data_IF_604444124544
#
_entry.id   IF_604444124544
#
_cell.length_a   1.000
_cell.length_b   1.000
_cell.length_c   1.000
_cell.angle_alpha   90.00
_cell.angle_beta   90.00
_cell.angle_gamma   90.00
#
_symmetry.space_group_name_H-M   'P 1'
#
loop_
_entity.id
_entity.type
_entity.pdbx_description
1 polymer ?
#
# COMPACT_ATOMS: atom_id res chain seq x y z
N UNK A 1 3.66 -1.93 -2.73
CA UNK A 1 4.35 -2.07 -3.26
C UNK A 1 2.93 -2.45 -4.28
N UNK A 2 2.58 -1.97 -5.61
CA UNK A 2 2.02 -2.86 -7.22
C UNK A 2 2.97 -3.55 -7.98
N UNK A 3 2.01 -4.13 -8.28
CA UNK A 3 2.91 -5.18 -9.37
C UNK A 3 1.94 -4.84 -10.95
N UNK A 4 2.94 -4.00 -11.74
CA UNK A 4 2.02 -4.05 -12.85
C UNK A 4 1.96 -5.06 -14.11
N UNK A 5 1.00 -5.31 -14.68
CA UNK A 5 0.94 -6.15 -16.06
C UNK A 5 1.54 -7.83 -15.17
N UNK A 6 0.76 -8.18 -14.39
CA UNK A 6 0.14 -9.75 -14.04
C UNK A 6 -0.42 -10.15 -14.56
N UNK A 7 -0.17 -11.85 -14.46
CA UNK A 7 -0.28 -12.73 -16.15
C UNK A 7 1.01 -13.48 -16.49
N UNK A 8 1.99 -13.10 -16.42
CA UNK A 8 3.30 -13.78 -16.47
C UNK A 8 3.95 -14.02 -15.65
N UNK A 9 3.96 -15.91 -15.69
CA UNK A 9 4.84 -16.99 -14.41
C UNK A 9 6.03 -16.07 -14.40
N UNK A 10 6.97 -15.68 -15.10
CA UNK A 10 8.24 -14.88 -15.21
C UNK A 10 8.06 -13.74 -14.14
N UNK A 11 6.95 -12.52 -14.11
CA UNK A 11 7.04 -11.92 -13.38
C UNK A 11 6.80 -11.76 -11.84
N UNK A 12 6.34 -13.29 -11.53
CA UNK A 12 6.49 -13.74 -10.00
C UNK A 12 7.67 -13.59 -9.14
N UNK A 13 8.58 -14.41 -9.90
CA UNK A 13 10.15 -14.57 -9.78
C UNK A 13 11.08 -12.94 -9.64
N UNK A 14 10.56 -11.79 -10.70
CA UNK A 14 10.83 -10.79 -10.38
C UNK A 14 10.41 -10.27 -9.13
N UNK A 15 9.47 -9.88 -8.72
CA UNK A 15 8.98 -9.75 -7.05
C UNK A 15 9.46 -10.05 -5.98
N UNK A 16 10.05 -11.38 -5.91
CA UNK A 16 10.46 -12.45 -4.81
C UNK A 16 11.87 -11.49 -4.99
N UNK A 17 12.68 -11.77 -5.73
CA UNK A 17 14.14 -11.06 -6.24
C UNK A 17 14.18 -9.57 -5.72
N UNK A 18 13.45 -9.05 -5.90
CA UNK A 18 13.02 -7.19 -5.92
C UNK A 18 13.08 -7.40 -4.08
N UNK A 19 12.41 -8.74 -3.71
CA UNK A 19 12.11 -8.20 -1.96
C UNK A 19 13.00 -8.54 -1.86
N UNK A 20 14.05 -9.75 -1.89
CA UNK A 20 15.36 -10.09 -1.34
C UNK A 20 16.19 -8.98 -1.46
N UNK A 21 16.43 -8.30 -2.88
CA UNK A 21 17.52 -7.35 -2.96
C UNK A 21 17.36 -6.02 -2.08
N UNK A 22 15.86 -5.77 -1.79
CA UNK A 22 15.70 -4.82 -1.01
C UNK A 22 15.80 -4.91 0.17
N UNK A 23 15.66 -6.12 0.98
CA UNK A 23 15.97 -6.87 2.16
C UNK A 23 17.70 -6.93 2.41
N UNK A 24 18.28 -7.02 1.55
CA UNK A 24 19.77 -7.38 1.52
C UNK A 24 20.13 -5.96 1.15
N UNK A 25 20.05 -4.86 0.53
CA UNK A 25 20.42 -3.54 0.50
C UNK A 25 20.11 -2.58 1.38
N UNK A 26 18.80 -2.54 1.72
CA UNK A 26 18.13 -1.19 2.30
C UNK A 26 17.86 -1.69 3.11
N UNK A 27 17.64 -2.73 4.33
CA UNK A 27 17.55 -2.72 5.16
C UNK A 27 15.65 -2.92 6.15
N UNK A 28 14.96 -2.65 4.82
CA UNK A 28 13.41 -2.82 4.84
C UNK A 28 13.09 -4.67 5.30
N UNK A 29 12.41 -4.16 6.51
CA UNK A 29 12.36 -5.62 6.39
C UNK A 29 11.05 -6.50 6.08
N UNK A 30 10.19 -5.20 5.79
CA UNK A 30 9.00 -5.86 4.75
C UNK A 30 8.53 -5.00 4.04
N UNK A 31 7.90 -4.91 3.36
CA UNK A 31 7.59 -4.24 1.30
C UNK A 31 6.44 -4.85 1.40
N UNK A 32 5.38 -3.93 2.20
CA UNK A 32 3.80 -4.07 1.72
C UNK A 32 3.53 -4.18 0.43
N UNK A 33 2.93 -5.39 0.15
CA UNK A 33 2.30 -5.78 -1.64
C UNK A 33 0.69 -4.78 -1.17
N UNK A 34 0.85 -4.18 -1.56
CA UNK A 34 -0.70 -3.44 -1.97
C UNK A 34 -1.96 -3.87 -3.12
N UNK A 35 -1.07 -4.53 -4.24
CA UNK A 35 -2.18 -5.42 -5.18
C UNK A 35 -1.04 -5.89 -6.12
N UNK A 36 -1.97 -6.43 -7.80
CA UNK A 36 -0.91 -6.57 -8.65
C UNK A 36 -2.25 -6.08 -9.47
N UNK A 37 -2.20 -5.47 -10.80
CA UNK A 37 -2.86 -5.00 -12.01
C UNK A 37 -2.45 -6.32 -12.87
N UNK A 38 -4.19 -7.17 -13.39
CA UNK A 38 -3.21 -7.95 -14.88
C UNK A 38 -3.28 -7.38 -16.23
N UNK A 39 -2.49 -8.06 -16.73
CA UNK A 39 -2.33 -7.86 -18.58
C UNK A 39 -4.06 -7.69 -18.79
N UNK A 40 -4.16 -7.01 -19.52
CA UNK A 40 -5.97 -6.32 -19.87
C UNK A 40 -5.74 -5.10 -21.10
N UNK A 41 -6.71 -5.42 -21.83
CA UNK A 41 -6.28 -5.07 -23.64
C UNK A 41 -7.65 -3.68 -23.28
N UNK A 42 -8.12 -3.65 -22.11
CA UNK A 42 -8.97 -2.26 -21.62
C UNK A 42 -8.48 -1.37 -21.62
N UNK A 43 -7.18 -1.64 -21.20
CA UNK A 43 -5.91 -0.72 -20.69
C UNK A 43 -5.44 -0.23 -22.03
N UNK A 44 -5.07 -0.50 -23.00
CA UNK A 44 -4.36 -0.16 -24.61
C UNK A 44 -5.28 0.27 -25.12
N UNK A 45 -6.83 -0.20 -25.04
CA UNK A 45 -8.69 0.75 -25.62
C UNK A 45 -8.27 1.66 -24.90
N UNK A 46 -8.32 1.93 -23.68
CA UNK A 46 -8.58 3.32 -23.02
C UNK A 46 -7.62 4.25 -23.30
N UNK A 47 -5.89 4.11 -23.96
CA UNK A 47 -5.42 4.85 -24.31
C UNK A 47 -5.62 5.74 -25.71
N UNK A 48 -5.96 4.61 -26.48
CA UNK A 48 -6.32 5.10 -27.63
C UNK A 48 -7.62 5.97 -27.99
N UNK A 49 -8.57 6.05 -26.97
CA UNK A 49 -9.73 7.25 -26.48
C UNK A 49 -9.66 8.39 -25.38
N UNK A 50 -8.23 8.36 -25.20
CA UNK A 50 -7.83 9.31 -24.63
C UNK A 50 -9.00 9.51 -22.84
N UNK A 51 -9.14 8.30 -22.35
CA UNK A 51 -9.67 8.26 -21.22
C UNK A 51 -9.51 7.32 -20.02
N UNK A 52 -9.45 7.46 -18.72
CA UNK A 52 -8.43 6.47 -17.98
C UNK A 52 -9.74 5.03 -18.07
N UNK A 53 -8.39 4.04 -17.77
CA UNK A 53 -9.54 2.59 -17.78
C UNK A 53 -10.57 2.38 -17.27
N UNK A 54 -10.31 3.10 -15.64
CA UNK A 54 -11.39 2.75 -14.77
C UNK A 54 -12.73 4.05 -15.21
N UNK A 55 -12.92 4.87 -15.92
CA UNK A 55 -13.45 5.57 -16.85
C UNK A 55 -14.33 4.54 -17.93
N UNK A 56 -13.43 4.33 -18.94
CA UNK A 56 -13.55 3.91 -20.19
C UNK A 56 -13.90 2.71 -20.16
N UNK A 57 -13.55 1.91 -19.02
CA UNK A 57 -14.18 0.11 -18.96
C UNK A 57 -14.31 -0.30 -17.30
N UNK A 58 -14.86 0.13 -16.84
CA UNK A 58 -15.41 0.45 -15.37
C UNK A 58 -15.14 -1.40 -14.65
N UNK A 59 -15.27 -2.03 -15.54
CA UNK A 59 -15.68 -3.40 -15.03
C UNK A 59 -14.26 -4.55 -15.51
N UNK A 60 -13.94 -3.64 -16.22
CA UNK A 60 -12.60 -4.51 -16.93
C UNK A 60 -11.96 -4.88 -15.46
N UNK A 61 -10.68 -6.06 -15.85
CA UNK A 61 -9.72 -6.75 -14.79
C UNK A 61 -9.08 -5.57 -14.09
N UNK A 62 -8.23 -4.61 -14.94
CA UNK A 62 -7.40 -3.98 -14.78
C UNK A 62 -7.99 -2.51 -13.79
N UNK A 63 -9.12 -2.61 -14.47
CA UNK A 63 -10.00 -1.00 -13.65
C UNK A 63 -10.57 -1.64 -12.47
N UNK A 64 -10.74 -3.17 -12.13
CA UNK A 64 -10.92 -3.35 -11.20
C UNK A 64 -10.03 -3.79 -10.02
N UNK A 65 -8.81 -4.36 -10.41
CA UNK A 65 -7.80 -4.46 -9.64
C UNK A 65 -7.20 -2.90 -9.04
N UNK A 66 -7.36 -2.27 -9.85
CA UNK A 66 -6.95 -0.51 -9.30
C UNK A 66 -7.45 0.15 -8.17
N UNK A 67 -9.51 -0.26 -8.19
CA UNK A 67 -10.10 -0.20 -6.98
C UNK A 67 -9.45 -0.85 -5.47
N UNK A 68 -9.54 -1.82 -5.59
CA UNK A 68 -8.64 -3.02 -4.87
C UNK A 68 -7.88 -2.17 -3.96
N UNK A 69 -6.48 -2.35 -4.90
CA UNK A 69 -5.48 -1.58 -4.59
C UNK A 69 -5.91 -0.13 -4.13
N UNK A 70 -6.86 0.84 -4.74
CA UNK A 70 -7.25 1.70 -3.29
C UNK A 70 -7.51 1.74 -2.36
N UNK A 71 -8.75 0.77 -2.20
CA UNK A 71 -9.14 -0.12 -0.78
C UNK A 71 -8.33 -0.49 0.13
N UNK A 72 -7.18 -1.22 -0.46
CA UNK A 72 -6.19 -1.51 0.08
C UNK A 72 -5.59 -0.26 1.31
N UNK A 73 -5.14 0.51 0.27
CA UNK A 73 -4.47 1.67 0.44
C UNK A 73 -5.04 2.79 1.68
N UNK A 74 -6.28 2.74 1.44
CA UNK A 74 -7.23 3.92 2.39
C UNK A 74 -7.05 2.65 3.61
N UNK A 75 -7.47 1.70 3.75
CA UNK A 75 -7.04 1.38 5.01
C UNK A 75 -5.77 1.05 5.54
N UNK A 76 -5.11 0.86 5.17
CA UNK A 76 -3.64 0.85 5.55
C UNK A 76 -3.01 2.28 6.59
N UNK A 77 -3.46 3.76 4.96
CA UNK A 77 -3.49 4.64 5.67
C UNK A 77 -4.39 4.77 7.33
N UNK A 78 -5.13 4.51 7.22
CA UNK A 78 -5.98 4.64 8.52
C UNK A 78 -5.32 3.56 9.69
N UNK A 79 -4.58 2.61 9.57
CA UNK A 79 -4.42 1.92 10.41
C UNK A 79 -2.88 2.66 10.99
N UNK A 80 -2.08 3.09 9.71
CA UNK A 80 -1.12 4.18 10.11
C UNK A 80 -1.84 5.81 11.08
N UNK A 81 -2.68 5.89 10.72
CA UNK A 81 -2.98 7.03 11.62
C UNK A 81 -3.79 6.60 13.33
N UNK A 82 -3.82 5.74 13.28
CA UNK A 82 -4.66 5.14 14.68
C UNK A 82 -3.24 4.66 15.29
N UNK A 83 -2.53 4.18 14.73
CA UNK A 83 -1.08 4.50 15.47
C UNK A 83 -0.16 5.68 16.44
N UNK A 84 -0.37 6.40 15.20
CA UNK A 84 0.18 7.83 16.16
C UNK A 84 -0.10 8.06 16.87
N UNK A 85 -1.94 8.39 17.01
CA UNK A 85 -2.64 8.98 17.90
C UNK A 85 -2.03 8.29 19.19
N UNK A 86 -2.13 7.00 19.64
CA UNK A 86 -1.92 6.45 20.55
C UNK A 86 -0.51 6.93 21.43
N UNK A 87 -0.02 7.16 21.01
CA UNK A 87 1.45 7.71 21.55
C UNK A 87 1.05 9.05 22.46
N UNK A 88 0.18 9.72 22.03
CA UNK A 88 -0.26 11.29 22.57
C UNK A 88 -1.35 11.54 23.53
N UNK A 89 -1.66 10.32 24.21
CA UNK A 89 -2.55 10.02 25.42
C UNK A 89 -1.95 9.58 26.25
N UNK A 90 -0.65 9.14 26.37
CA UNK A 90 -0.30 8.33 27.36
C UNK A 90 1.31 9.35 28.30
N UNK A 91 1.59 10.40 28.38
CA UNK A 91 2.37 11.49 28.96
C UNK A 91 1.34 12.40 29.47
N UNK A 92 0.24 12.30 29.81
CA UNK A 92 -0.60 13.78 30.02
C UNK A 92 -0.65 13.07 31.93
N UNK A 93 0.66 12.55 32.80
CA UNK A 93 0.33 12.61 34.42
C UNK A 93 1.27 13.71 34.55
N UNK A 94 0.99 14.55 35.49
CA UNK A 94 1.61 16.02 36.07
C UNK A 94 1.80 15.59 37.17
N UNK A 95 2.93 15.02 37.50
CA UNK A 95 3.95 14.81 38.48
C UNK A 95 4.10 16.34 39.45
N UNK A 96 3.30 16.28 40.06
CA UNK A 96 3.29 17.69 41.67
C UNK A 96 2.41 17.66 42.94
N UNK A 97 3.02 16.45 43.59
CA UNK A 97 3.70 17.06 45.25
C UNK A 97 4.02 16.30 45.87
N UNK A 98 5.21 16.44 46.15
CA UNK A 98 6.13 17.47 46.94
C UNK A 98 6.18 16.43 48.09
N UNK A 99 7.48 16.14 48.28
CA UNK A 99 8.54 16.31 49.06
C UNK A 99 7.74 16.41 50.70
N UNK A 100 7.64 15.61 51.19
CA UNK A 100 8.29 16.11 53.04
C UNK A 100 8.62 15.10 53.97
N UNK A 101 9.62 15.10 54.08
CA UNK A 101 10.38 14.88 55.09
C UNK A 101 10.07 15.22 56.67
N UNK A 102 9.05 14.28 57.57
CA UNK A 102 9.84 13.88 59.18
C UNK A 102 8.94 13.18 59.72
#
# INVERSE_FOLDING_TARGET
MVANRSGDKKKKIHILQLQQLLKKYVGVQSITKLGEIPVDTAVEQSIGAFQPVAGYAPKSPAAKALVEITDNLLSLIEQHKNADTEISESTAAPVVAADSLV
#
